data_IF_858701113029
#
_entry.id   IF_858701113029
#
_cell.length_a   1.000
_cell.length_b   1.000
_cell.length_c   1.000
_cell.angle_alpha   90.00
_cell.angle_beta   90.00
_cell.angle_gamma   90.00
#
_symmetry.space_group_name_H-M   'P 1'
#
loop_
_entity.id
_entity.type
_entity.pdbx_description
1 polymer ?
#
# COMPACT_ATOMS: atom_id res chain seq x y z
N UNK A 1 -3.14 -27.80 13.81
CA UNK A 1 -4.41 -27.36 15.34
C UNK A 1 -5.93 -28.09 14.78
N UNK A 2 -6.61 -27.93 15.72
CA UNK A 2 -7.62 -28.99 16.24
C UNK A 2 -9.07 -28.66 15.79
N UNK A 3 -9.50 -28.15 14.82
CA UNK A 3 -11.21 -28.02 14.53
C UNK A 3 -12.08 -29.23 14.99
N UNK A 4 -13.15 -28.99 16.06
CA UNK A 4 -13.66 -30.04 16.65
C UNK A 4 -15.44 -29.85 16.98
N UNK A 5 -16.27 -30.70 16.77
CA UNK A 5 -17.34 -30.86 17.14
C UNK A 5 -17.96 -32.46 18.08
N UNK A 6 -19.04 -32.10 18.59
CA UNK A 6 -19.44 -33.01 19.52
C UNK A 6 -21.12 -33.11 19.05
N UNK A 7 -21.26 -34.30 18.59
CA UNK A 7 -22.45 -34.81 18.34
C UNK A 7 -23.31 -35.83 18.89
N UNK A 8 -24.69 -36.26 19.22
CA UNK A 8 -25.14 -37.59 19.89
C UNK A 8 -25.73 -38.24 18.68
N UNK A 9 -26.21 -39.31 18.33
CA UNK A 9 -26.64 -40.20 17.60
C UNK A 9 -27.03 -41.65 18.03
N UNK A 10 -27.77 -42.29 17.24
CA UNK A 10 -28.43 -43.54 17.91
C UNK A 10 -27.39 -44.33 17.54
N UNK A 11 -26.71 -44.46 16.58
CA UNK A 11 -25.51 -45.31 16.08
C UNK A 11 -24.34 -44.27 16.27
N UNK A 12 -23.02 -44.69 16.43
CA UNK A 12 -21.69 -44.12 16.33
C UNK A 12 -21.56 -43.80 15.19
N UNK A 13 -22.36 -44.00 13.75
CA UNK A 13 -21.94 -43.66 12.29
C UNK A 13 -22.89 -42.14 11.96
N UNK A 14 -24.42 -42.63 12.86
CA UNK A 14 -25.30 -40.99 13.07
C UNK A 14 -24.91 -39.84 13.53
N UNK A 15 -24.11 -40.24 14.78
CA UNK A 15 -23.59 -39.20 15.41
C UNK A 15 -22.34 -38.37 14.84
N UNK A 16 -21.52 -39.72 14.12
CA UNK A 16 -20.08 -39.37 13.77
C UNK A 16 -21.06 -38.41 12.11
N UNK A 17 -21.50 -38.56 11.40
CA UNK A 17 -22.27 -37.75 10.36
C UNK A 17 -22.95 -36.32 10.71
N UNK A 18 -23.30 -36.49 12.06
CA UNK A 18 -24.28 -35.30 12.18
C UNK A 18 -22.95 -34.13 12.63
N UNK A 19 -22.33 -34.86 13.52
CA UNK A 19 -20.36 -34.23 13.63
C UNK A 19 -19.90 -33.53 12.88
N UNK A 20 -19.99 -34.50 11.33
CA UNK A 20 -18.71 -33.73 10.43
C UNK A 20 -19.93 -33.12 9.81
N UNK A 21 -20.90 -33.13 9.16
CA UNK A 21 -22.18 -31.96 8.92
C UNK A 21 -21.72 -30.93 10.16
N UNK A 22 -22.26 -30.57 11.01
CA UNK A 22 -21.84 -29.50 11.77
C UNK A 22 -20.66 -29.08 11.99
N UNK A 23 -19.83 -29.47 11.52
CA UNK A 23 -17.80 -29.05 10.91
C UNK A 23 -18.27 -28.59 9.86
N UNK A 24 -19.01 -29.05 8.76
CA UNK A 24 -18.96 -28.92 7.53
C UNK A 24 -17.66 -29.50 6.36
N UNK A 25 -17.27 -30.30 6.77
CA UNK A 25 -16.21 -31.32 6.56
C UNK A 25 -17.07 -32.77 6.09
N UNK A 26 -16.09 -33.24 4.82
CA UNK A 26 -16.80 -34.50 4.33
C UNK A 26 -15.93 -35.34 5.13
N UNK A 27 -16.57 -36.58 5.48
CA UNK A 27 -16.34 -37.93 6.27
C UNK A 27 -14.92 -38.61 5.89
N UNK A 28 -14.52 -38.32 4.95
CA UNK A 28 -12.69 -38.91 4.53
C UNK A 28 -11.87 -37.60 5.15
N UNK A 29 -12.16 -36.60 5.29
CA UNK A 29 -11.02 -35.78 5.55
C UNK A 29 -11.24 -35.37 7.12
N UNK A 30 -12.44 -36.30 8.10
CA UNK A 30 -12.63 -35.71 9.33
C UNK A 30 -11.89 -37.25 10.59
N UNK A 31 -11.60 -36.79 11.19
CA UNK A 31 -11.13 -38.14 12.29
C UNK A 31 -11.55 -37.80 13.53
N UNK A 32 -12.03 -38.80 14.15
CA UNK A 32 -13.00 -38.89 15.52
C UNK A 32 -12.48 -39.93 16.45
N UNK A 33 -13.67 -39.51 17.94
CA UNK A 33 -12.93 -39.85 18.96
C UNK A 33 -14.60 -40.66 19.31
N UNK A 34 -14.58 -41.49 19.79
CA UNK A 34 -16.07 -42.44 20.60
C UNK A 34 -16.28 -42.27 21.55
N UNK A 35 -17.15 -40.95 22.40
CA UNK A 35 -17.13 -40.59 23.64
C UNK A 35 -18.03 -41.65 24.85
N UNK A 36 -19.07 -41.84 23.91
CA UNK A 36 -19.79 -42.64 24.51
C UNK A 36 -20.32 -43.93 23.97
N UNK A 37 -20.59 -45.33 23.76
CA UNK A 37 -21.03 -46.21 22.76
C UNK A 37 -22.64 -46.16 23.10
N UNK A 38 -23.66 -46.39 22.04
CA UNK A 38 -25.04 -46.31 22.28
C UNK A 38 -25.43 -47.98 23.27
N UNK A 39 -26.22 -47.63 24.11
CA UNK A 39 -26.61 -48.51 24.72
C UNK A 39 -28.52 -49.12 24.68
N UNK A 40 -28.69 -50.05 23.75
CA UNK A 40 -29.92 -50.61 23.54
C UNK A 40 -30.46 -50.51 24.87
N UNK A 41 -31.95 -50.34 24.84
CA UNK A 41 -32.68 -50.69 25.90
C UNK A 41 -33.38 -52.09 26.20
N UNK A 42 -32.85 -52.59 27.08
CA UNK A 42 -33.10 -54.01 27.62
C UNK A 42 -34.43 -53.66 28.69
N UNK A 43 -34.90 -54.46 28.69
CA UNK A 43 -36.54 -55.03 29.21
C UNK A 43 -36.82 -53.73 30.36
N UNK A 44 -37.89 -52.93 30.08
CA UNK A 44 -38.50 -52.19 30.91
C UNK A 44 -38.12 -50.68 31.67
N UNK A 45 -36.68 -50.80 31.11
CA UNK A 45 -36.41 -49.47 31.83
C UNK A 45 -35.89 -48.13 31.18
N UNK A 46 -36.33 -47.46 31.61
CA UNK A 46 -36.22 -45.95 31.09
C UNK A 46 -34.75 -45.11 31.25
N UNK A 47 -34.25 -45.63 29.92
CA UNK A 47 -32.45 -44.86 30.36
C UNK A 47 -31.74 -45.42 28.73
N UNK A 48 -31.89 -45.24 27.77
CA UNK A 48 -30.90 -45.50 26.65
C UNK A 48 -30.19 -44.62 26.54
N UNK A 49 -28.68 -44.56 26.74
CA UNK A 49 -27.73 -43.64 26.37
C UNK A 49 -27.46 -43.65 24.69
N UNK A 50 -27.05 -42.29 24.36
CA UNK A 50 -27.33 -42.31 22.60
C UNK A 50 -25.58 -42.25 22.33
N UNK A 51 -25.07 -42.68 21.36
CA UNK A 51 -24.00 -42.97 21.08
C UNK A 51 -23.39 -41.26 21.05
N UNK A 52 -22.26 -40.56 21.20
CA UNK A 52 -21.58 -39.80 21.66
C UNK A 52 -20.20 -39.55 21.27
N UNK A 53 -20.06 -38.81 19.83
CA UNK A 53 -18.71 -38.71 19.40
C UNK A 53 -18.44 -37.22 18.60
N UNK A 54 -17.03 -37.16 19.15
CA UNK A 54 -15.92 -36.03 19.09
C UNK A 54 -15.39 -36.33 17.87
N UNK A 55 -15.55 -35.42 16.74
CA UNK A 55 -15.17 -35.48 15.09
C UNK A 55 -13.85 -34.08 15.39
N UNK A 56 -13.09 -34.30 14.72
CA UNK A 56 -11.52 -32.92 14.83
C UNK A 56 -11.40 -33.49 13.28
N UNK A 57 -10.84 -31.87 12.79
CA UNK A 57 -9.76 -32.13 11.42
C UNK A 57 -8.50 -31.07 12.10
N UNK A 58 -7.59 -31.55 11.41
CA UNK A 58 -5.96 -31.01 11.26
C UNK A 58 -6.08 -29.51 10.70
N UNK A 59 -6.29 -28.46 10.79
CA UNK A 59 -6.65 -27.45 10.47
C UNK A 59 -5.17 -26.90 10.02
N UNK A 60 -4.16 -26.90 9.05
CA UNK A 60 -3.29 -26.28 8.78
C UNK A 60 -3.03 -24.56 8.80
N UNK A 61 -1.32 -24.28 9.33
CA UNK A 61 -1.50 -23.10 9.19
C UNK A 61 -1.93 -22.13 7.63
N UNK A 62 -1.99 -23.24 6.88
CA UNK A 62 -2.57 -22.21 5.23
C UNK A 62 -4.32 -22.40 5.25
N UNK A 63 -4.85 -23.23 5.87
CA UNK A 63 -6.06 -23.40 6.09
C UNK A 63 -6.53 -22.01 6.90
N UNK A 64 -5.81 -21.69 8.23
CA UNK A 64 -6.11 -20.50 9.02
C UNK A 64 -6.16 -19.27 8.23
N UNK A 65 -4.51 -19.03 7.59
CA UNK A 65 -4.47 -18.52 6.99
C UNK A 65 -5.18 -17.70 5.60
N UNK A 66 -5.72 -18.86 5.01
CA UNK A 66 -6.94 -18.48 4.06
C UNK A 66 -8.06 -18.09 4.45
N UNK A 67 -8.39 -18.65 5.79
CA UNK A 67 -9.61 -18.00 6.37
C UNK A 67 -9.68 -16.85 6.56
N UNK A 68 -8.69 -16.59 7.81
CA UNK A 68 -8.29 -14.98 7.66
C UNK A 68 -8.78 -13.74 6.86
N UNK A 69 -7.62 -14.29 5.66
CA UNK A 69 -7.57 -13.46 4.26
C UNK A 69 -9.27 -13.57 3.75
N UNK A 70 -10.56 -14.54 3.76
CA UNK A 70 -11.38 -14.58 3.37
C UNK A 70 -12.50 -13.45 4.27
N UNK A 71 -12.18 -13.70 5.80
CA UNK A 71 -12.64 -12.58 6.50
C UNK A 71 -12.41 -11.28 6.37
N UNK A 72 -11.38 -10.82 6.27
CA UNK A 72 -11.01 -9.97 5.77
C UNK A 72 -11.38 -9.52 4.36
N UNK A 73 -11.23 -9.55 3.61
CA UNK A 73 -12.10 -9.51 2.39
C UNK A 73 -13.20 -9.29 2.18
N UNK A 74 -14.32 -10.60 2.65
CA UNK A 74 -15.42 -10.31 3.14
C UNK A 74 -15.81 -9.14 3.83
N UNK A 75 -14.94 -8.54 4.75
CA UNK A 75 -15.48 -7.07 5.51
C UNK A 75 -14.85 -5.59 4.95
N UNK A 76 -14.25 -5.94 3.86
CA UNK A 76 -13.93 -4.95 2.85
C UNK A 76 -15.09 -4.91 2.06
N UNK A 77 -15.93 -5.63 1.62
CA UNK A 77 -17.12 -5.78 1.02
C UNK A 77 -16.93 -6.62 -0.38
N UNK A 78 -15.48 -7.34 -0.54
CA UNK A 78 -15.29 -7.84 -1.41
C UNK A 78 -15.77 -9.90 -1.35
N UNK A 79 -17.06 -10.04 -1.91
CA UNK A 79 -17.45 -10.97 -2.49
C UNK A 79 -17.52 -11.76 -3.18
N UNK A 80 -16.75 -11.20 -4.02
CA UNK A 80 -16.57 -12.20 -5.22
C UNK A 80 -15.19 -12.91 -5.45
N UNK A 81 -14.21 -12.79 -4.63
CA UNK A 81 -12.63 -13.58 -4.33
C UNK A 81 -12.68 -14.73 -4.12
N UNK A 82 -12.30 -15.49 -4.43
CA UNK A 82 -11.77 -17.10 -4.28
C UNK A 82 -10.61 -16.76 -3.97
N UNK A 83 -10.16 -17.97 -2.97
CA UNK A 83 -8.51 -17.44 -2.32
C UNK A 83 -8.42 -19.27 -2.59
N UNK A 84 -7.41 -19.53 -3.24
CA UNK A 84 -6.98 -21.20 -3.75
C UNK A 84 -5.60 -21.12 -2.65
N UNK A 85 -5.85 -22.22 -2.15
CA UNK A 85 -4.53 -22.95 -1.38
C UNK A 85 -3.47 -23.55 -2.05
N UNK A 86 -2.30 -23.27 -2.77
CA UNK A 86 -1.17 -23.98 -2.64
C UNK A 86 0.10 -24.48 -1.39
N UNK A 87 0.25 -25.34 -0.48
CA UNK A 87 0.89 -25.75 0.22
C UNK A 87 2.41 -26.40 -0.48
N UNK A 88 3.39 -25.57 -0.17
CA UNK A 88 4.77 -25.80 -0.29
C UNK A 88 5.92 -26.14 1.00
N UNK A 89 6.89 -26.57 0.35
CA UNK A 89 7.86 -27.18 1.61
C UNK A 89 8.11 -25.80 2.82
N UNK A 90 7.50 -26.07 3.91
CA UNK A 90 7.56 -24.80 4.86
C UNK A 90 7.09 -23.53 4.77
N UNK A 91 5.48 -23.78 3.70
CA UNK A 91 4.95 -22.71 3.50
C UNK A 91 3.38 -23.02 2.96
N UNK A 92 2.80 -21.83 2.63
CA UNK A 92 2.13 -21.77 1.70
C UNK A 92 1.72 -20.51 0.38
N UNK A 93 1.43 -20.75 -1.14
CA UNK A 93 0.89 -19.80 -1.76
C UNK A 93 -0.71 -19.68 -1.96
N UNK A 94 -1.05 -18.45 -1.54
CA UNK A 94 -2.59 -17.76 -1.45
C UNK A 94 -2.56 -17.41 -2.74
N UNK A 95 -3.39 -17.90 -3.64
CA UNK A 95 -3.60 -17.09 -5.11
C UNK A 95 -5.14 -16.80 -4.92
N UNK A 96 -5.18 -15.20 -5.68
CA UNK A 96 -6.65 -14.70 -5.16
C UNK A 96 -7.06 -14.44 -6.37
N UNK A 97 -8.38 -14.80 -6.81
CA UNK A 97 -9.27 -14.47 -8.19
C UNK A 97 -10.35 -14.31 -8.19
N UNK A 98 -10.48 -13.01 -8.64
CA UNK A 98 -12.16 -13.29 -8.65
C UNK A 98 -12.42 -11.73 -9.46
N UNK A 99 -13.83 -11.08 -9.19
CA UNK A 99 -14.10 -9.62 -9.65
C UNK A 99 -13.66 -8.41 -8.67
N UNK A 100 -13.27 -7.15 -8.54
CA UNK A 100 -12.83 -6.62 -7.95
C UNK A 100 -11.17 -6.29 -6.82
N UNK A 101 -10.91 -7.52 -7.58
CA UNK A 101 -9.39 -7.94 -7.17
C UNK A 101 -8.66 -6.43 -7.21
N UNK A 102 -8.52 -5.48 -8.33
CA UNK A 102 -7.82 -4.34 -7.75
C UNK A 102 -8.04 -3.68 -6.63
N UNK A 103 -8.53 -3.70 -6.02
CA UNK A 103 -8.99 -3.12 -4.87
C UNK A 103 -8.19 -3.55 -3.50
N UNK A 104 -8.11 -5.03 -3.47
CA UNK A 104 -7.07 -6.00 -2.40
C UNK A 104 -5.56 -5.52 -3.52
N UNK A 105 -4.91 -5.37 -4.49
CA UNK A 105 -3.69 -4.90 -4.82
C UNK A 105 -3.39 -3.26 -3.63
N UNK A 106 -4.40 -2.37 -4.04
CA UNK A 106 -4.37 -1.01 -3.71
C UNK A 106 -2.93 -0.36 -4.47
N UNK A 107 -2.76 0.73 -3.54
CA UNK A 107 -1.85 1.66 -4.72
C UNK A 107 -0.12 1.30 -4.53
N UNK A 108 -0.01 1.00 -5.65
CA UNK A 108 1.39 0.11 -6.24
C UNK A 108 1.70 -0.82 -5.40
N UNK A 109 0.39 -1.91 -4.88
CA UNK A 109 0.93 -3.17 -4.26
C UNK A 109 0.52 -3.11 -2.63
N UNK A 110 0.82 -1.97 -2.17
CA UNK A 110 0.80 -2.07 -0.19
C UNK A 110 -0.18 -2.34 0.43
N UNK A 111 -1.52 -2.57 -0.26
CA UNK A 111 -2.68 -3.01 0.27
C UNK A 111 -2.43 -4.88 0.21
N UNK A 112 -1.95 -5.21 -0.71
CA UNK A 112 -1.58 -6.50 -0.96
C UNK A 112 -0.45 -6.68 -0.06
N UNK A 113 0.27 -6.31 0.17
CA UNK A 113 1.92 -6.20 0.70
C UNK A 113 1.45 -6.32 2.58
N UNK A 114 0.37 -5.38 3.02
CA UNK A 114 -0.43 -5.03 4.43
C UNK A 114 -0.97 -6.60 4.65
N UNK A 115 -1.68 -7.31 3.64
CA UNK A 115 -2.37 -8.40 3.93
C UNK A 115 -1.82 -9.41 3.69
N UNK A 116 -0.33 -9.35 3.38
CA UNK A 116 0.58 -10.41 3.07
C UNK A 116 1.02 -10.71 4.32
N UNK A 117 1.26 -9.27 5.08
CA UNK A 117 2.24 -9.87 6.34
C UNK A 117 1.45 -9.96 7.68
N UNK A 118 0.26 -9.53 7.46
CA UNK A 118 -1.25 -9.86 8.82
C UNK A 118 -1.44 -11.66 8.21
N UNK A 119 -1.64 -11.68 7.36
CA UNK A 119 -2.36 -13.21 7.13
C UNK A 119 -0.70 -14.30 7.46
N UNK A 120 0.62 -13.60 7.43
CA UNK A 120 1.42 -14.57 7.70
C UNK A 120 1.86 -14.59 9.28
N UNK A 121 1.46 -13.23 10.11
CA UNK A 121 1.71 -13.28 11.49
C UNK A 121 0.28 -14.19 11.73
N UNK A 122 -0.94 -14.35 11.04
CA UNK A 122 -1.95 -15.30 11.51
C UNK A 122 -1.32 -16.44 11.70
N UNK A 123 -0.90 -17.39 10.50
CA UNK A 123 -0.16 -18.12 10.22
C UNK A 123 0.87 -18.77 11.34
N UNK A 124 2.07 -17.95 11.76
CA UNK A 124 2.91 -18.29 12.61
C UNK A 124 2.17 -17.90 14.06
N UNK A 125 0.88 -17.93 14.48
CA UNK A 125 0.94 -17.24 15.51
C UNK A 125 0.91 -18.26 16.94
N UNK A 126 0.52 -19.29 16.71
CA UNK A 126 0.72 -20.47 17.35
C UNK A 126 1.72 -21.94 17.19
N UNK A 127 2.45 -21.78 16.13
CA UNK A 127 3.14 -23.25 15.83
C UNK A 127 4.42 -22.29 16.06
N UNK A 128 5.68 -23.02 16.69
CA UNK A 128 6.85 -22.71 16.62
C UNK A 128 7.82 -22.42 15.30
N UNK A 129 7.19 -23.42 14.40
CA UNK A 129 7.76 -23.28 13.28
C UNK A 129 7.47 -22.36 12.11
N UNK A 130 8.27 -21.20 11.58
CA UNK A 130 8.81 -20.77 10.59
C UNK A 130 7.45 -21.12 9.22
N UNK A 131 6.08 -20.26 9.17
CA UNK A 131 5.34 -20.88 8.16
C UNK A 131 5.62 -19.87 6.72
N UNK A 132 5.93 -19.89 5.85
CA UNK A 132 5.67 -18.89 4.99
C UNK A 132 4.87 -18.35 4.35
N UNK A 133 4.05 -18.18 4.33
CA UNK A 133 3.01 -17.37 3.68
C UNK A 133 3.09 -16.17 2.22
N UNK A 134 2.99 -16.60 0.71
CA UNK A 134 2.86 -15.97 -0.06
C UNK A 134 2.02 -15.72 -0.58
N UNK A 135 1.15 -14.37 -0.90
CA UNK A 135 -0.03 -14.17 -1.87
C UNK A 135 0.38 -13.69 -2.93
N UNK A 136 -0.34 -14.12 -4.16
CA UNK A 136 -0.50 -13.67 -5.55
C UNK A 136 -1.89 -13.14 -5.73
N UNK A 137 -1.62 -12.23 -6.64
CA UNK A 137 -2.77 -11.88 -7.44
C UNK A 137 -2.52 -11.32 -9.17
N UNK A 138 -3.27 -12.60 -9.80
CA UNK A 138 -3.03 -12.47 -11.52
C UNK A 138 -1.14 -11.81 -11.79
N UNK A 139 -0.69 -12.45 -11.05
CA UNK A 139 1.25 -12.45 -11.45
C UNK A 139 1.36 -11.17 -11.36
N UNK A 140 0.99 -10.04 -10.23
CA UNK A 140 0.90 -8.35 -10.29
C UNK A 140 2.26 -8.34 -10.09
N UNK A 141 3.20 -8.69 -9.44
CA UNK A 141 4.47 -8.39 -8.33
C UNK A 141 4.89 -8.59 -10.14
N UNK A 142 5.09 -9.26 -10.82
CA UNK A 142 5.76 -9.45 -12.13
C UNK A 142 6.16 -8.46 -13.06
N UNK A 143 4.41 -8.03 -13.46
CA UNK A 143 3.92 -7.30 -14.36
C UNK A 143 4.37 -5.57 -13.70
N UNK A 144 4.15 -5.53 -12.26
CA UNK A 144 4.38 -4.24 -11.57
C UNK A 144 5.80 -4.01 -11.89
N UNK A 145 6.87 -5.14 -11.87
CA UNK A 145 8.46 -5.17 -12.13
C UNK A 145 8.78 -4.40 -13.48
N UNK A 146 7.98 -5.13 -14.32
CA UNK A 146 8.24 -4.53 -15.84
C UNK A 146 7.78 -3.18 -16.34
N UNK A 147 6.83 -2.76 -15.76
CA UNK A 147 5.88 -1.34 -15.40
C UNK A 147 6.82 -0.35 -15.04
N UNK A 148 7.37 -0.74 -13.32
CA UNK A 148 8.20 0.01 -13.28
C UNK A 148 10.40 0.17 -14.11
N UNK A 149 10.57 -1.06 -14.58
CA UNK A 149 11.41 -1.13 -15.29
C UNK A 149 11.50 -0.28 -16.62
N UNK A 150 10.33 -0.29 -17.44
CA UNK A 150 9.51 0.75 -18.50
C UNK A 150 9.47 1.80 -17.62
N UNK A 151 9.10 2.07 -17.31
CA UNK A 151 8.96 3.49 -16.49
C UNK A 151 10.33 4.07 -16.18
N UNK A 152 11.49 3.37 -15.47
CA UNK A 152 12.61 4.15 -15.19
C UNK A 152 13.33 4.53 -16.65
N UNK A 153 13.49 3.52 -17.48
CA UNK A 153 14.00 3.48 -18.84
C UNK A 153 13.12 4.74 -20.08
N UNK A 154 12.14 4.99 -20.09
CA UNK A 154 11.41 6.35 -20.42
C UNK A 154 11.92 7.27 -19.78
N UNK A 155 11.86 7.86 -18.48
CA UNK A 155 12.00 8.64 -18.12
C UNK A 155 13.57 9.17 -18.01
N UNK A 156 14.73 7.87 -17.82
CA UNK A 156 16.17 8.48 -18.26
C UNK A 156 16.02 8.91 -19.58
N UNK A 157 15.60 8.24 -20.44
CA UNK A 157 15.80 9.53 -21.80
C UNK A 157 15.12 10.23 -21.84
N UNK A 158 14.10 10.42 -21.13
CA UNK A 158 13.48 12.27 -21.01
C UNK A 158 14.23 12.76 -20.36
N UNK A 159 15.20 12.47 -19.67
CA UNK A 159 15.72 13.20 -18.39
C UNK A 159 17.53 13.82 -19.21
N UNK A 160 17.90 12.75 -19.95
CA UNK A 160 19.05 12.86 -21.31
C UNK A 160 18.80 13.99 -22.20
N UNK A 161 17.59 13.92 -22.62
CA UNK A 161 16.86 14.57 -24.00
C UNK A 161 16.94 15.97 -23.28
N UNK A 162 16.03 16.32 -22.65
CA UNK A 162 15.71 17.68 -21.88
C UNK A 162 16.99 18.10 -21.13
N UNK A 163 17.45 17.73 -20.97
CA UNK A 163 18.64 17.88 -19.54
C UNK A 163 17.94 18.21 -18.55
N UNK A 164 16.94 17.83 -18.04
CA UNK A 164 16.75 18.16 -16.72
C UNK A 164 16.28 17.29 -15.73
N UNK A 165 16.37 17.43 -14.54
CA UNK A 165 16.41 16.21 -13.24
C UNK A 165 14.12 16.41 -13.12
N UNK A 166 14.21 14.86 -13.08
CA UNK A 166 12.50 14.29 -12.85
C UNK A 166 12.45 13.47 -12.01
N UNK A 167 11.97 14.70 -11.09
CA UNK A 167 11.43 13.33 -9.28
C UNK A 167 10.63 12.88 -9.42
N UNK A 168 10.40 11.21 -9.02
CA UNK A 168 9.55 10.43 -9.37
C UNK A 168 8.36 10.21 -7.92
N UNK A 169 7.80 10.09 -8.09
CA UNK A 169 6.45 9.65 -6.50
C UNK A 169 7.34 8.81 -5.89
N UNK A 170 6.95 8.60 -3.96
CA UNK A 170 7.70 7.99 -3.20
C UNK A 170 7.14 6.26 -3.04
N UNK A 171 8.35 5.60 -3.40
CA UNK A 171 8.01 4.41 -3.35
C UNK A 171 9.30 3.82 -2.52
N UNK A 172 8.61 2.30 -2.28
CA UNK A 172 9.51 1.44 -1.32
C UNK A 172 10.44 1.07 -2.30
N UNK A 173 11.91 1.21 -0.82
CA UNK A 173 12.99 0.72 -1.30
C UNK A 173 13.37 -0.49 -2.67
N UNK A 174 12.21 -1.34 -2.62
CA UNK A 174 12.97 -2.37 -3.35
C UNK A 174 12.13 -2.01 -4.63
N UNK A 175 10.97 -0.77 -5.37
CA UNK A 175 10.80 -0.08 -6.42
C UNK A 175 12.01 0.70 -6.57
N UNK A 176 12.54 1.61 -5.62
CA UNK A 176 13.65 2.26 -5.73
C UNK A 176 14.69 1.50 -6.83
N UNK A 177 14.95 0.56 -5.85
CA UNK A 177 16.16 -0.12 -6.82
C UNK A 177 16.03 -0.78 -7.82
N UNK A 178 14.46 -1.25 -8.50
CA UNK A 178 14.16 -1.33 -9.93
C UNK A 178 14.25 -0.52 -11.15
N UNK A 179 14.05 0.67 -10.65
CA UNK A 179 14.51 1.96 -11.05
C UNK A 179 15.60 2.32 -11.21
N UNK A 180 16.18 2.35 -10.46
CA UNK A 180 17.83 2.57 -10.61
C UNK A 180 19.02 1.43 -11.18
N UNK A 181 18.00 -0.03 -11.30
CA UNK A 181 19.14 -0.52 -11.96
C UNK A 181 18.94 -0.23 -13.49
N UNK A 182 17.18 -0.21 -13.91
CA UNK A 182 16.77 0.31 -15.15
C UNK A 182 17.18 1.66 -15.71
N UNK A 183 17.65 2.60 -14.70
CA UNK A 183 18.43 3.50 -14.77
C UNK A 183 19.37 3.49 -15.88
N UNK A 184 20.48 2.62 -14.97
CA UNK A 184 21.80 2.64 -15.31
C UNK A 184 21.63 1.74 -16.68
N UNK A 185 20.64 1.48 -17.37
CA UNK A 185 20.84 0.29 -18.49
C UNK A 185 20.88 1.82 -19.91
N UNK A 186 20.51 3.05 -18.84
CA UNK A 186 20.54 4.03 -20.28
C UNK A 186 21.91 5.33 -20.14
N UNK A 187 22.37 5.07 -21.07
CA UNK A 187 23.62 6.28 -21.60
C UNK A 187 23.27 7.23 -21.09
N UNK A 188 24.22 8.01 -20.30
CA UNK A 188 23.85 9.78 -20.07
C UNK A 188 23.23 10.23 -18.70
N UNK A 189 22.43 9.18 -18.09
CA UNK A 189 21.55 9.13 -17.21
C UNK A 189 22.17 8.80 -16.18
N UNK A 190 21.60 9.73 -14.75
CA UNK A 190 22.17 9.16 -13.67
C UNK A 190 20.45 8.78 -12.36
N UNK A 191 20.70 8.47 -11.69
CA UNK A 191 19.57 8.43 -10.54
C UNK A 191 20.09 8.77 -9.05
N UNK A 192 19.47 9.21 -8.35
CA UNK A 192 19.62 9.27 -6.76
C UNK A 192 18.50 9.12 -5.96
N UNK A 193 18.45 9.02 -5.22
CA UNK A 193 17.40 8.92 -3.78
C UNK A 193 17.29 10.09 -2.90
N UNK A 194 16.18 10.74 -2.89
CA UNK A 194 15.88 11.55 -1.48
C UNK A 194 14.78 12.33 -1.13
N UNK A 195 14.96 12.11 -0.32
CA UNK A 195 13.68 12.40 0.85
C UNK A 195 14.02 11.28 1.88
N UNK A 196 13.34 10.89 2.87
CA UNK A 196 13.11 10.34 4.10
C UNK A 196 12.03 9.06 4.30
N UNK A 197 11.96 8.21 4.46
CA UNK A 197 11.10 6.94 4.83
C UNK A 197 10.17 7.42 3.59
N UNK A 198 8.77 7.54 4.06
CA UNK A 198 7.61 7.34 3.02
C UNK A 198 7.71 8.07 2.10
N UNK A 199 8.31 9.02 2.71
CA UNK A 199 8.60 10.40 1.59
C UNK A 199 9.67 10.35 0.75
N UNK A 200 10.17 9.04 0.82
CA UNK A 200 11.89 9.11 0.14
C UNK A 200 11.57 8.14 -1.23
N UNK A 201 11.76 9.24 -2.51
CA UNK A 201 12.02 9.00 -3.98
C UNK A 201 12.65 9.21 -4.69
N UNK A 202 12.80 8.44 -5.99
CA UNK A 202 13.63 8.62 -6.71
C UNK A 202 14.14 9.97 -7.89
N UNK A 203 15.29 10.55 -7.76
CA UNK A 203 15.40 11.33 -8.75
C UNK A 203 16.05 10.93 -9.87
N UNK A 204 15.44 11.14 -11.48
CA UNK A 204 16.46 11.02 -12.72
C UNK A 204 16.91 12.17 -12.85
N UNK A 205 18.04 11.78 -13.54
CA UNK A 205 18.87 13.38 -14.13
C UNK A 205 19.77 13.17 -15.33
N UNK A 206 20.42 14.04 -15.82
CA UNK A 206 21.31 13.54 -17.13
C UNK A 206 22.87 13.54 -16.15
N UNK A 207 23.73 12.98 -16.67
CA UNK A 207 24.60 13.17 -16.34
C UNK A 207 25.81 14.13 -16.23
N UNK A 208 25.40 14.60 -17.04
CA UNK A 208 26.05 15.98 -17.66
C UNK A 208 25.60 17.39 -16.95
N UNK A 209 24.72 16.77 -15.72
CA UNK A 209 23.97 18.55 -15.12
C UNK A 209 23.09 18.57 -15.93
N UNK A 210 21.91 19.13 -15.03
CA UNK A 210 21.28 19.88 -15.21
C UNK A 210 21.30 21.20 -16.16
N UNK A 211 20.56 21.23 -18.01
CA UNK A 211 20.81 22.14 -18.35
C UNK A 211 19.80 23.41 -17.55
N UNK A 212 20.58 24.70 -17.57
CA UNK A 212 20.05 25.73 -16.81
C UNK A 212 19.06 26.13 -17.76
N UNK A 213 17.78 26.69 -17.42
CA UNK A 213 17.00 27.28 -18.29
C UNK A 213 17.11 29.03 -18.64
N UNK A 214 17.13 28.84 -20.33
CA UNK A 214 17.39 30.55 -20.44
C UNK A 214 16.35 31.15 -19.58
N UNK A 215 16.10 31.94 -18.78
CA UNK A 215 15.68 32.67 -17.92
C UNK A 215 14.85 33.55 -19.02
N UNK A 216 13.67 33.35 -19.71
CA UNK A 216 12.61 33.89 -20.96
C UNK A 216 12.72 35.65 -19.98
N UNK A 217 13.83 36.34 -20.11
CA UNK A 217 13.69 38.05 -19.88
C UNK A 217 12.27 38.50 -19.37
N UNK A 218 11.54 38.99 -18.76
CA UNK A 218 10.05 39.76 -18.65
C UNK A 218 10.61 40.58 -19.68
N UNK A 219 9.70 40.23 -21.09
CA UNK A 219 10.08 41.08 -22.57
C UNK A 219 10.00 42.76 -22.08
N UNK A 220 11.30 42.99 -22.27
CA UNK A 220 11.60 44.35 -22.40
C UNK A 220 10.46 45.01 -22.82
N UNK A 221 10.36 45.87 -21.90
CA UNK A 221 9.21 46.83 -22.32
C UNK A 221 9.47 47.89 -23.65
N UNK A 222 9.41 47.27 -25.20
CA UNK A 222 10.38 48.26 -25.27
C UNK A 222 9.82 50.40 -25.67
N UNK A 223 10.65 50.26 -25.11
CA UNK A 223 10.67 52.32 -24.67
C UNK A 223 10.06 52.61 -26.06
N UNK A 224 8.73 53.08 -26.33
CA UNK A 224 7.81 53.66 -27.05
C UNK A 224 8.50 54.93 -27.66
N UNK A 225 9.41 54.74 -28.45
CA UNK A 225 9.25 55.97 -29.50
C UNK A 225 8.44 56.70 -29.69
N UNK A 226 8.49 57.95 -28.88
CA UNK A 226 7.38 59.18 -28.95
C UNK A 226 7.79 59.45 -29.99
N UNK A 227 6.24 59.72 -31.27
CA UNK A 227 6.31 60.22 -32.01
C UNK A 227 6.53 61.99 -31.65
N UNK A 228 7.77 62.69 -32.21
CA UNK A 228 7.37 64.10 -31.94
C UNK A 228 6.60 64.98 -32.57
N UNK A 229 5.17 65.21 -31.73
CA UNK A 229 4.47 65.89 -32.44
C UNK A 229 4.77 67.45 -32.79
N UNK A 230 5.21 67.75 -34.12
CA UNK A 230 4.89 69.06 -34.66
C UNK A 230 3.97 69.51 -34.11
N UNK A 231 3.55 70.47 -33.72
CA UNK A 231 2.93 72.04 -33.24
C UNK A 231 2.73 72.33 -35.17
N UNK A 232 1.09 71.90 -35.39
CA UNK A 232 1.16 72.92 -36.70
C UNK A 232 -0.21 72.65 -36.41
N UNK A 233 -1.17 72.82 -35.81
CA UNK A 233 -2.55 73.33 -36.32
C UNK A 233 -3.71 73.07 -36.15
N UNK A 234 -5.05 73.34 -35.53
CA UNK A 234 -5.98 73.69 -36.77
C UNK A 234 -7.21 72.57 -36.27
N UNK A 235 -8.40 72.96 -35.76
CA UNK A 235 -9.60 73.53 -35.80
C UNK A 235 -10.63 72.47 -36.12
N UNK A 236 -11.45 71.93 -35.57
CA UNK A 236 -12.95 71.99 -36.09
C UNK A 236 -13.65 70.79 -35.33
N UNK A 237 -14.38 71.27 -34.70
CA UNK A 237 -16.31 70.96 -35.12
C UNK A 237 -16.23 69.48 -34.28
N UNK A 238 -16.84 69.02 -33.99
CA UNK A 238 -18.77 69.17 -33.40
C UNK A 238 -19.46 67.94 -32.95
N UNK A 239 -20.36 67.59 -32.47
CA UNK A 239 -21.26 66.86 -32.58
C UNK A 239 -21.20 65.13 -31.87
N UNK A 240 -22.07 65.78 -31.24
CA UNK A 240 -22.95 64.59 -30.24
C UNK A 240 -23.14 63.92 -29.40
N UNK A 241 -24.11 63.85 -28.73
CA UNK A 241 -25.09 63.05 -27.34
C UNK A 241 -24.36 62.00 -26.61
N UNK A 242 -24.73 61.90 -25.46
CA UNK A 242 -24.69 60.77 -24.18
C UNK A 242 -25.75 59.53 -24.34
N UNK A 243 -25.87 58.28 -23.75
CA UNK A 243 -26.92 57.25 -22.99
C UNK A 243 -25.77 56.39 -22.40
N UNK A 244 -25.98 56.34 -21.10
CA UNK A 244 -27.57 55.90 -20.20
C UNK A 244 -27.33 54.82 -19.45
N UNK A 245 -26.55 54.91 -18.24
CA UNK A 245 -27.36 54.65 -16.86
C UNK A 245 -27.43 53.26 -17.00
N UNK A 246 -27.48 52.56 -15.74
CA UNK A 246 -28.31 51.63 -15.25
C UNK A 246 -26.74 51.08 -14.14
N UNK A 247 -26.73 51.87 -12.53
CA UNK A 247 -28.20 51.57 -11.78
C UNK A 247 -27.45 49.29 -11.07
N UNK A 248 -26.49 49.95 -9.83
CA UNK A 248 -26.91 49.95 -8.43
C UNK A 248 -26.59 48.05 -7.83
N UNK A 249 -25.57 48.31 -6.64
CA UNK A 249 -25.50 47.50 -6.20
C UNK A 249 -24.92 47.50 -5.33
N UNK A 250 -24.95 48.14 -4.30
CA UNK A 250 -24.87 48.34 -2.77
C UNK A 250 -24.69 47.58 -1.63
N UNK A 251 -23.87 46.70 -1.20
CA UNK A 251 -24.00 46.26 0.38
C UNK A 251 -22.74 47.21 0.59
N UNK A 252 -22.26 48.43 1.64
CA UNK A 252 -22.57 48.21 3.21
C UNK A 252 -21.31 47.65 3.56
N UNK A 253 -19.88 48.32 4.11
CA UNK A 253 -19.50 48.47 5.19
C UNK A 253 -19.37 47.32 6.05
N UNK A 254 -18.29 46.97 6.88
CA UNK A 254 -18.01 48.14 7.76
C UNK A 254 -16.43 47.91 7.95
N UNK A 255 -16.02 49.19 8.43
CA UNK A 255 -14.32 49.37 8.29
C UNK A 255 -13.75 48.35 9.79
N UNK A 256 -12.83 48.11 9.91
CA UNK A 256 -12.22 48.33 11.57
C UNK A 256 -10.44 48.03 10.84
N UNK A 257 -9.89 49.27 11.01
CA UNK A 257 -8.47 49.47 10.98
C UNK A 257 -7.59 48.71 12.63
N UNK A 258 -6.60 47.84 11.97
CA UNK A 258 -5.37 47.46 13.10
C UNK A 258 -4.55 47.27 12.66
N UNK A 259 -3.28 48.04 12.61
CA UNK A 259 -1.84 47.83 12.23
C UNK A 259 -1.50 47.60 13.55
N UNK A 260 -0.73 45.69 13.48
CA UNK A 260 0.21 45.26 14.28
C UNK A 260 1.14 44.02 13.34
N UNK A 261 2.60 44.83 13.01
CA UNK A 261 3.46 43.59 13.00
C UNK A 261 3.96 42.26 13.93
N UNK A 262 3.88 41.34 13.66
CA UNK A 262 3.95 40.58 14.76
C UNK A 262 4.75 39.36 14.30
N UNK A 263 6.10 39.81 14.74
CA UNK A 263 7.34 39.17 14.54
C UNK A 263 7.33 37.68 14.36
N UNK A 264 8.11 36.72 13.35
CA UNK A 264 7.97 35.50 13.70
C UNK A 264 8.82 34.57 14.66
N UNK A 265 8.14 34.12 15.69
CA UNK A 265 9.27 33.46 16.71
C UNK A 265 10.38 32.45 16.33
N UNK A 266 11.31 32.63 16.45
CA UNK A 266 12.76 32.14 16.39
C UNK A 266 12.65 30.53 17.33
N UNK A 267 12.81 29.50 16.80
CA UNK A 267 13.04 28.74 17.49
C UNK A 267 14.60 28.26 18.39
N UNK A 268 15.15 28.66 19.48
CA UNK A 268 16.59 27.93 19.17
C UNK A 268 17.18 27.17 18.89
N UNK A 269 18.22 26.76 18.26
CA UNK A 269 18.91 25.66 17.82
C UNK A 269 19.64 25.52 19.48
N UNK A 270 19.84 24.42 20.37
CA UNK A 270 20.45 23.93 21.34
C UNK A 270 20.63 22.06 20.51
N UNK A 271 22.57 22.48 20.17
CA UNK A 271 23.00 21.25 19.76
C UNK A 271 23.09 20.68 20.74
N UNK A 272 22.33 19.57 21.08
CA UNK A 272 22.72 17.95 22.20
C UNK A 272 24.14 17.18 21.24
N UNK A 273 25.37 17.14 21.69
CA UNK A 273 26.28 16.11 20.77
C UNK A 273 26.14 14.92 21.91
N UNK A 274 25.03 13.67 21.85
CA UNK A 274 25.53 12.77 22.67
C UNK A 274 25.42 11.46 21.38
N UNK A 275 26.30 10.67 21.17
CA UNK A 275 26.00 9.63 20.23
C UNK A 275 25.35 8.40 21.21
N UNK A 276 24.73 8.00 20.11
CA UNK A 276 23.27 7.04 20.27
C UNK A 276 23.31 5.50 19.75
N UNK A 277 24.66 5.38 19.84
CA UNK A 277 25.25 3.90 19.94
C UNK A 277 26.16 3.56 21.07
N UNK A 278 26.09 2.36 22.05
CA UNK A 278 26.84 1.63 22.63
C UNK A 278 28.72 1.46 21.87
N UNK A 279 29.56 1.35 22.53
CA UNK A 279 30.54 1.03 22.12
C UNK A 279 30.68 -0.51 22.13
N UNK A 280 31.46 -0.82 20.41
CA UNK A 280 31.50 -2.30 20.75
C UNK A 280 33.04 -1.83 20.89
N UNK A 281 33.21 -2.78 22.57
CA UNK A 281 35.05 -2.94 22.94
C UNK A 281 34.74 -4.33 22.47
N UNK A 282 36.08 -4.33 21.01
CA UNK A 282 36.88 -5.24 20.14
C UNK A 282 37.64 -5.69 21.32
N UNK A 283 37.29 -6.56 21.87
CA UNK A 283 38.53 -7.19 22.87
C UNK A 283 39.34 -7.76 21.70
N UNK A 284 41.24 -7.26 21.56
CA UNK A 284 42.25 -7.65 21.10
C UNK A 284 42.64 -9.19 22.18
N UNK A 285 42.43 -10.56 21.63
CA UNK A 285 43.58 -11.31 21.59
C UNK A 285 45.04 -10.93 21.22
N UNK A 286 45.70 -10.65 22.27
CA UNK A 286 47.19 -10.40 21.29
C UNK A 286 47.72 -12.06 22.74
N UNK A 287 48.76 -12.77 21.42
CA UNK A 287 48.97 -14.36 21.91
C UNK A 287 50.24 -13.46 22.52
N UNK A 288 50.70 -14.05 23.73
CA UNK A 288 52.30 -14.16 24.37
C UNK A 288 51.33 -15.74 25.42
N UNK A 289 52.93 -15.93 25.53
CA UNK A 289 53.48 -17.22 25.80
C UNK A 289 52.69 -18.86 25.94
#
# INVERSE_FOLDING_TARGET
MLREAIATGDTVEQAFETACRELGVESHEAQFDILEMPVKKKFGLFGGTPAKVRVYVKSSPADKAAEYLKDVLAHMGLTGVEVSVTEQEGGALLSLTGEDIGFVIGHRGETLDALQYLTGLVANHVDDSYYRITIDIGNYREKRKETLESLGKRIAAKAVKTGRNCPLEPMNPYERRIIHTAVQTVEGAKSWSEGEDTNRHVVIGPEGGERPQPQRRPGGKGGRRQPQQDSRGRRGNGDRFPRGNGGSGQQQRTQASGAQQGTAPSHPQQKVKAPLYGRIDVKKNNPEK
#
